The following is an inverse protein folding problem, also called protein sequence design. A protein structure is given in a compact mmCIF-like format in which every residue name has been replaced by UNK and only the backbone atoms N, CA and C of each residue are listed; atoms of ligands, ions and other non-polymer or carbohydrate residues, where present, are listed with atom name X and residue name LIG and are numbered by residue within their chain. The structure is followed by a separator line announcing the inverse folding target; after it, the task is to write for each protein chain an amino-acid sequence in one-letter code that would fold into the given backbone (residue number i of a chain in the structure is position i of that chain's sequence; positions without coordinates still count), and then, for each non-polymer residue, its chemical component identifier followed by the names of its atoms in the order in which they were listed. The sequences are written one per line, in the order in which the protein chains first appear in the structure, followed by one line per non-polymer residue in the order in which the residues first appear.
data_IF_722698549307
#
_entry.id   IF_722698549307
#
_cell.length_a   1.000
_cell.length_b   1.000
_cell.length_c   1.000
_cell.angle_alpha   90.00
_cell.angle_beta   90.00
_cell.angle_gamma   90.00
#
_symmetry.space_group_name_H-M   'P 1'
#
loop_
_entity.id
_entity.type
_entity.pdbx_description
1 polymer ?
#
# COMPACT_ATOMS: atom_id res chain seq x y z
N UNK A 1 -41.64 -6.59 -27.92
CA UNK A 1 -40.91 -6.51 -28.34
C UNK A 1 -39.70 -6.51 -27.32
N UNK A 2 -39.40 -7.81 -26.34
CA UNK A 2 -38.43 -7.56 -25.36
C UNK A 2 -36.88 -7.78 -25.68
N UNK A 3 -36.64 -6.44 -25.45
CA UNK A 3 -34.72 -6.25 -26.04
C UNK A 3 -34.54 -6.73 -24.80
N UNK A 4 -34.03 -7.97 -24.66
CA UNK A 4 -32.77 -8.69 -23.37
C UNK A 4 -31.28 -8.33 -23.66
N UNK A 5 -31.26 -7.12 -23.36
CA UNK A 5 -29.88 -6.72 -23.49
C UNK A 5 -29.47 -7.60 -22.20
N UNK A 6 -28.24 -8.84 -22.55
CA UNK A 6 -27.51 -9.13 -22.16
C UNK A 6 -26.98 -7.99 -21.15
N UNK A 7 -26.79 -9.11 -19.48
CA UNK A 7 -26.48 -8.41 -18.60
C UNK A 7 -25.32 -8.76 -18.29
N UNK A 8 -24.11 -7.88 -18.84
CA UNK A 8 -22.73 -7.87 -18.99
C UNK A 8 -22.07 -7.51 -17.61
N UNK A 9 -22.16 -9.45 -17.43
CA UNK A 9 -21.03 -9.74 -15.98
C UNK A 9 -20.29 -8.85 -15.72
N UNK A 10 -20.41 -8.52 -14.43
CA UNK A 10 -19.10 -7.19 -13.91
C UNK A 10 -17.97 -8.32 -14.04
N UNK A 11 -16.69 -7.97 -14.51
CA UNK A 11 -15.64 -8.98 -13.93
C UNK A 11 -15.41 -9.26 -12.71
N UNK A 12 -15.51 -10.61 -12.29
CA UNK A 12 -15.24 -11.52 -10.83
C UNK A 12 -13.98 -11.41 -10.71
N UNK A 13 -13.76 -10.47 -9.80
CA UNK A 13 -12.48 -10.56 -8.74
C UNK A 13 -11.73 -11.68 -8.60
N UNK A 14 -10.99 -12.07 -8.93
CA UNK A 14 -10.38 -13.69 -8.50
C UNK A 14 -9.43 -13.33 -7.10
N UNK A 15 -9.28 -14.37 -6.66
CA UNK A 15 -8.64 -14.70 -5.23
C UNK A 15 -7.27 -14.06 -5.40
N UNK A 16 -6.45 -14.25 -6.91
CA UNK A 16 -5.22 -13.71 -6.89
C UNK A 16 -5.44 -12.46 -7.06
N UNK A 17 -6.11 -11.66 -7.79
CA UNK A 17 -6.20 -10.24 -7.36
C UNK A 17 -6.80 -9.52 -6.71
N UNK A 18 -7.75 -10.36 -5.48
CA UNK A 18 -7.76 -9.90 -4.16
C UNK A 18 -6.56 -9.78 -3.29
N UNK A 19 -5.33 -10.56 -3.94
CA UNK A 19 -4.14 -10.55 -2.77
C UNK A 19 -3.70 -9.79 -3.21
N UNK A 20 -3.25 -9.46 -4.41
CA UNK A 20 -2.35 -8.45 -4.80
C UNK A 20 -2.95 -6.94 -4.78
N UNK A 21 -4.23 -6.46 -4.84
CA UNK A 21 -4.81 -5.63 -3.89
C UNK A 21 -4.84 -5.50 -2.72
N UNK A 22 -5.03 -6.34 -1.80
CA UNK A 22 -3.94 -6.20 -0.53
C UNK A 22 -2.64 -6.14 -0.08
N UNK A 23 -2.31 -6.70 -1.48
CA UNK A 23 -0.31 -5.96 -1.20
C UNK A 23 -0.42 -4.90 -1.79
N UNK A 24 -0.94 -4.20 -2.18
CA UNK A 24 -0.89 -2.86 -2.61
C UNK A 24 -1.66 -1.71 -1.59
N UNK A 25 -2.51 -2.09 -1.06
CA UNK A 25 -2.96 -1.03 0.00
C UNK A 25 -2.42 -0.90 1.20
N UNK A 26 -1.32 -2.72 1.65
CA UNK A 26 -1.11 -2.44 2.77
C UNK A 26 0.32 -1.55 2.30
N UNK A 27 1.20 -1.46 1.07
CA UNK A 27 2.46 -0.46 0.42
C UNK A 27 1.72 0.63 1.08
N UNK A 28 0.62 1.41 -0.24
CA UNK A 28 -0.14 2.73 0.32
C UNK A 28 -0.45 3.38 1.67
N UNK A 29 -0.87 2.21 2.62
CA UNK A 29 -0.83 2.80 3.90
C UNK A 29 0.29 3.34 4.76
N UNK A 30 1.20 2.04 4.56
CA UNK A 30 2.39 2.38 4.79
C UNK A 30 3.53 3.92 4.08
N UNK A 31 3.03 4.59 3.15
CA UNK A 31 3.33 5.41 2.41
C UNK A 31 2.43 6.61 3.35
N UNK A 32 1.22 6.43 3.40
CA UNK A 32 1.03 7.67 4.06
C UNK A 32 1.25 8.29 5.40
N UNK A 33 1.99 6.97 6.11
CA UNK A 33 2.49 7.06 7.56
C UNK A 33 4.22 7.89 7.05
N UNK A 34 4.60 7.47 5.78
CA UNK A 34 5.82 7.73 5.86
C UNK A 34 5.36 9.66 5.33
N UNK A 35 4.82 9.64 4.53
CA UNK A 35 4.38 11.14 4.27
C UNK A 35 4.47 12.32 5.44
N UNK A 36 3.52 11.67 6.68
CA UNK A 36 2.96 12.53 7.60
C UNK A 36 4.64 12.57 8.45
N UNK A 37 5.98 11.22 8.46
CA UNK A 37 6.96 11.35 9.08
C UNK A 37 7.37 12.31 8.14
N UNK A 38 7.83 12.35 7.27
CA UNK A 38 8.46 13.71 5.68
C UNK A 38 8.29 15.03 6.21
N UNK A 39 6.68 15.36 6.38
CA UNK A 39 6.63 16.91 7.41
C UNK A 39 7.17 16.54 8.37
N UNK A 40 6.83 15.99 9.52
CA UNK A 40 8.03 16.21 10.60
C UNK A 40 9.42 16.33 10.60
N UNK A 41 10.09 15.20 9.57
CA UNK A 41 11.11 16.06 9.02
C UNK A 41 11.50 17.05 8.37
N UNK A 42 10.74 17.43 7.80
CA UNK A 42 10.96 18.97 6.84
C UNK A 42 10.61 20.01 7.83
N UNK A 43 9.50 19.88 8.85
CA UNK A 43 9.26 20.95 9.73
C UNK A 43 10.64 21.47 11.33
N UNK A 44 10.84 20.19 11.50
CA UNK A 44 12.19 19.64 12.61
C UNK A 44 12.52 18.48 12.41
N UNK A 45 13.48 18.51 11.99
CA UNK A 45 14.23 17.32 11.44
C UNK A 45 15.30 16.51 12.32
N UNK A 46 15.36 17.88 13.15
CA UNK A 46 16.98 17.84 14.66
C UNK A 46 15.89 17.21 15.51
N UNK A 47 14.74 17.31 16.20
CA UNK A 47 14.20 17.63 17.31
C UNK A 47 14.26 16.14 17.96
N UNK A 48 14.20 15.71 19.40
CA UNK A 48 14.40 14.40 20.13
C UNK A 48 13.47 13.86 19.68
N UNK A 49 12.01 14.53 19.54
CA UNK A 49 10.48 13.95 19.25
C UNK A 49 10.55 13.20 17.51
N UNK A 50 10.96 13.80 16.35
CA UNK A 50 10.99 13.67 14.88
C UNK A 50 11.94 12.36 14.93
N UNK A 51 13.40 12.89 15.71
CA UNK A 51 14.03 11.33 15.84
C UNK A 51 13.41 10.31 15.84
N UNK A 52 12.85 9.84 17.23
CA UNK A 52 11.91 9.28 17.81
C UNK A 52 11.14 8.39 16.97
N UNK A 53 10.14 9.56 16.62
CA UNK A 53 8.71 8.99 15.39
C UNK A 53 9.67 8.56 14.13
N UNK A 54 10.45 8.96 13.67
CA UNK A 54 10.70 8.42 12.41
C UNK A 54 11.64 7.17 13.05
N UNK A 55 12.64 6.70 14.14
CA UNK A 55 13.04 5.35 14.36
C UNK A 55 11.77 4.33 14.68
N UNK A 56 10.56 4.76 15.16
CA UNK A 56 9.81 4.04 16.24
C UNK A 56 8.80 3.99 14.34
N UNK A 57 8.86 4.55 13.06
CA UNK A 57 8.08 4.23 12.40
C UNK A 57 8.60 2.69 11.34
N UNK A 58 10.49 3.43 11.36
CA UNK A 58 11.14 2.33 10.75
C UNK A 58 11.13 0.43 11.70
N UNK A 59 10.74 0.38 12.59
CA UNK A 59 10.70 -0.72 13.26
C UNK A 59 9.26 -1.54 13.62
N UNK A 60 8.73 -0.66 12.91
CA UNK A 60 6.53 -0.80 13.08
C UNK A 60 6.88 -2.11 12.13
N UNK A 61 5.77 -2.96 12.65
CA UNK A 61 5.12 -3.73 12.04
C UNK A 61 4.37 -3.40 10.56
N UNK A 62 4.08 -2.37 10.50
CA UNK A 62 3.53 -1.73 8.81
C UNK A 62 4.34 -1.77 8.13
N UNK A 63 5.69 -0.68 8.31
CA UNK A 63 7.08 -0.85 7.70
C UNK A 63 7.31 -1.45 7.21
N UNK A 64 7.82 -2.82 7.74
CA UNK A 64 7.95 -4.37 7.42
C UNK A 64 6.97 -4.92 6.79
N UNK A 65 5.78 -5.16 6.87
CA UNK A 65 4.97 -5.73 6.03
C UNK A 65 5.18 -5.28 5.07
N UNK A 66 5.21 -3.63 4.52
CA UNK A 66 5.03 -2.89 2.92
C UNK A 66 6.24 -3.02 2.62
N UNK A 67 7.17 -3.26 2.92
CA UNK A 67 8.69 -3.52 2.61
C UNK A 67 8.47 -4.63 2.21
N UNK A 68 8.09 -5.73 2.64
CA UNK A 68 8.04 -7.66 2.09
C UNK A 68 7.21 -7.50 1.07
N UNK A 69 6.04 -7.15 0.86
CA UNK A 69 4.91 -7.09 -0.27
C UNK A 69 5.57 -5.94 -1.51
N UNK A 70 6.10 -4.71 -0.87
CA UNK A 70 6.43 -3.76 -2.18
C UNK A 70 7.81 -5.07 -2.90
N UNK A 71 8.46 -5.78 -2.03
CA UNK A 71 9.56 -6.58 -3.08
C UNK A 71 8.68 -7.76 -3.33
N UNK A 72 7.80 -7.94 -3.01
CA UNK A 72 6.67 -8.80 -3.92
C UNK A 72 6.10 -8.54 -5.32
N UNK A 73 5.83 -7.79 -4.90
CA UNK A 73 5.34 -6.72 -6.39
C UNK A 73 6.43 -6.34 -7.06
N UNK A 74 7.68 -6.31 -7.05
CA UNK A 74 8.29 -5.47 -8.00
C UNK A 74 8.86 -6.78 -8.68
N UNK A 75 8.74 -8.14 -8.08
CA UNK A 75 8.92 -9.48 -8.71
C UNK A 75 8.33 -10.29 -9.23
N UNK A 76 6.76 -9.65 -9.06
CA UNK A 76 5.68 -10.39 -10.08
C UNK A 76 5.83 -9.92 -11.40
N UNK A 77 5.16 -10.75 -12.35
CA UNK A 77 5.36 -10.26 -13.38
C UNK A 77 4.01 -9.60 -13.93
N UNK A 78 4.37 -8.35 -15.16
CA UNK A 78 3.12 -7.64 -15.20
C UNK A 78 1.87 -8.64 -15.95
N UNK A 79 0.83 -8.33 -15.05
CA UNK A 79 -0.43 -8.97 -15.58
C UNK A 79 -1.03 -8.21 -16.86
N UNK A 80 -0.73 -8.92 -17.68
CA UNK A 80 -0.66 -8.35 -19.24
C UNK A 80 -2.69 -8.37 -19.57
#
# INVERSE_FOLDING_TARGET
MATDRPATRAPEITDELLVELQSHATVLAAKDQAEEIALDLHEDPFSPTTRSRVLGWFKSDTYRAATQRARALRGAPEVE
#
